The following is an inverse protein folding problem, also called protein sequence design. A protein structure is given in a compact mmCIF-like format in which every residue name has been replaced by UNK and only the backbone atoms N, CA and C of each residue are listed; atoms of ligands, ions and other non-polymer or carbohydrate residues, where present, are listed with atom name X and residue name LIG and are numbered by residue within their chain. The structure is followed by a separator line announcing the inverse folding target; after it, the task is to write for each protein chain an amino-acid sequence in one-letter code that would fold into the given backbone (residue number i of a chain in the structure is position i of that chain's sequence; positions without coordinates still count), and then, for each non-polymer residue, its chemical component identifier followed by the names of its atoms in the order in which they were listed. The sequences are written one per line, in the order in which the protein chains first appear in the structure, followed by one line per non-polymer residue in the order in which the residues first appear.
data_IF_309967338663
#
_entry.id   IF_309967338663
#
_cell.length_a   1.000
_cell.length_b   1.000
_cell.length_c   1.000
_cell.angle_alpha   90.00
_cell.angle_beta   90.00
_cell.angle_gamma   90.00
#
_symmetry.space_group_name_H-M   'P 1'
#
loop_
_entity.id
_entity.type
_entity.pdbx_description
1 polymer ?
#
# COMPACT_ATOMS: atom_id res chain seq x y z
N UNK A 1 -3.55 5.87 3.36
CA UNK A 1 -4.91 6.95 2.89
C UNK A 1 -5.47 6.28 1.53
N UNK A 2 -4.80 5.66 0.76
CA UNK A 2 -4.96 5.71 -0.76
C UNK A 2 -6.82 4.91 -1.05
N UNK A 3 -6.90 4.13 -0.21
CA UNK A 3 -8.03 3.43 -0.15
C UNK A 3 -9.49 4.25 0.19
N UNK A 4 -9.25 5.06 1.51
CA UNK A 4 -9.80 6.12 2.34
C UNK A 4 -10.31 6.55 1.27
N UNK A 5 -9.45 7.36 0.66
CA UNK A 5 -9.26 8.46 -0.62
C UNK A 5 -9.84 8.21 -1.79
N UNK A 6 -10.09 7.19 -1.64
CA UNK A 6 -10.44 6.77 -3.46
C UNK A 6 -9.56 6.68 -4.47
N UNK A 7 -8.28 6.13 -3.94
CA UNK A 7 -7.30 6.80 -4.89
C UNK A 7 -6.79 8.20 -5.24
N UNK A 8 -6.97 9.27 -4.71
CA UNK A 8 -6.70 10.56 -4.40
C UNK A 8 -5.75 10.83 -3.94
N UNK A 9 -5.56 9.94 -2.68
CA UNK A 9 -3.51 10.27 -2.11
C UNK A 9 -3.62 9.00 -2.31
N UNK A 10 -2.45 8.91 -3.54
CA UNK A 10 -1.71 7.95 -4.09
C UNK A 10 -0.46 7.39 -3.27
N UNK A 11 -0.23 6.44 -3.13
CA UNK A 11 0.30 5.62 -2.34
C UNK A 11 1.97 5.97 -3.23
N UNK A 12 3.19 6.64 -2.93
CA UNK A 12 4.41 6.43 -3.31
C UNK A 12 5.41 5.51 -3.06
N UNK A 13 6.08 4.70 -4.40
CA UNK A 13 6.82 4.43 -4.80
C UNK A 13 8.46 4.84 -3.91
N UNK A 14 8.73 4.28 -2.78
CA UNK A 14 10.29 4.79 -2.81
C UNK A 14 11.36 3.67 -2.48
N UNK A 15 12.24 4.01 -2.50
CA UNK A 15 13.51 3.06 -1.99
C UNK A 15 14.50 3.60 -1.20
N UNK A 16 15.52 3.19 -0.63
CA UNK A 16 16.76 3.66 -0.73
C UNK A 16 17.72 3.23 -1.01
N UNK A 17 18.55 3.87 -1.60
CA UNK A 17 19.72 3.72 -2.74
C UNK A 17 21.04 3.28 -1.54
N UNK A 18 21.97 2.72 -2.59
CA UNK A 18 23.24 2.24 -1.66
C UNK A 18 23.93 3.86 -1.76
N UNK A 19 24.28 4.48 -0.20
CA UNK A 19 25.06 5.51 0.08
C UNK A 19 26.23 5.77 -0.90
N UNK A 20 27.00 7.02 -1.52
CA UNK A 20 28.07 7.21 -1.89
C UNK A 20 29.36 6.27 -1.30
N UNK A 21 30.44 6.10 -2.09
CA UNK A 21 31.64 5.41 -1.64
C UNK A 21 31.96 5.90 -0.26
N UNK A 22 32.16 7.34 -0.55
CA UNK A 22 32.97 7.90 0.90
C UNK A 22 31.99 8.09 2.21
N UNK A 23 30.76 7.29 2.46
CA UNK A 23 29.72 7.44 3.02
C UNK A 23 29.32 6.12 3.32
N UNK A 24 29.67 5.25 2.76
CA UNK A 24 29.52 3.37 3.35
C UNK A 24 29.51 2.91 5.01
N UNK A 25 30.88 3.83 4.92
CA UNK A 25 31.11 3.01 6.98
C UNK A 25 30.16 4.07 7.48
N UNK A 26 29.69 5.33 7.45
CA UNK A 26 28.90 5.88 8.65
C UNK A 26 27.80 5.03 8.64
N UNK A 27 26.94 4.78 10.40
CA UNK A 27 26.04 4.98 10.34
C UNK A 27 24.69 5.82 9.85
N UNK A 28 23.66 5.25 10.02
CA UNK A 28 22.31 5.60 9.54
C UNK A 28 21.63 5.53 10.20
N UNK A 29 20.56 6.15 11.10
CA UNK A 29 19.31 5.85 12.30
C UNK A 29 18.61 6.07 10.88
N UNK A 30 17.29 5.03 11.20
CA UNK A 30 16.18 5.86 10.66
C UNK A 30 15.06 5.92 11.85
N UNK A 31 13.76 6.20 12.26
CA UNK A 31 13.19 6.18 13.07
C UNK A 31 11.78 6.06 12.07
N UNK A 32 10.88 5.21 11.93
CA UNK A 32 9.96 5.63 11.44
C UNK A 32 8.46 5.14 12.17
N UNK A 33 7.13 5.99 12.18
CA UNK A 33 6.25 5.74 12.39
C UNK A 33 5.03 5.41 11.76
N UNK A 34 4.58 4.40 11.42
CA UNK A 34 3.47 4.05 10.80
C UNK A 34 2.14 4.38 11.33
N UNK A 35 1.59 5.24 11.09
CA UNK A 35 -0.03 5.66 11.21
C UNK A 35 -1.20 4.54 10.50
N UNK A 36 -1.84 3.63 11.13
CA UNK A 36 -2.96 3.13 10.82
C UNK A 36 -4.60 3.77 11.29
N UNK A 37 -5.26 3.63 10.54
CA UNK A 37 -6.73 3.51 11.14
C UNK A 37 -7.11 2.42 12.24
N UNK A 38 -8.02 2.62 13.16
CA UNK A 38 -8.50 1.16 13.90
C UNK A 38 -8.82 0.18 13.66
N UNK A 39 -8.56 -0.97 14.12
CA UNK A 39 -8.45 -2.56 13.34
C UNK A 39 -9.79 -2.81 12.59
N UNK A 40 -11.11 -2.10 13.61
CA UNK A 40 -12.59 -1.98 13.29
C UNK A 40 -12.86 -1.85 11.83
N UNK A 41 -12.10 -0.36 11.18
CA UNK A 41 -12.18 0.67 10.26
C UNK A 41 -12.51 -0.22 9.27
N UNK A 42 -13.85 -0.55 7.50
CA UNK A 42 -13.56 -1.29 6.91
C UNK A 42 -13.09 0.13 5.70
N UNK A 43 -12.03 -0.12 4.85
CA UNK A 43 -11.32 1.36 4.05
C UNK A 43 -12.36 0.90 2.64
N UNK A 44 -13.25 1.43 2.84
CA UNK A 44 -13.79 2.36 1.98
C UNK A 44 -13.64 3.82 2.01
N UNK A 45 -13.91 4.28 0.64
CA UNK A 45 -13.26 5.89 0.29
C UNK A 45 -14.44 6.45 0.31
N UNK A 46 -13.95 7.51 1.56
CA UNK A 46 -14.88 9.02 1.76
C UNK A 46 -15.77 9.24 1.11
N UNK A 47 -17.05 8.17 0.55
CA UNK A 47 -17.79 9.12 -1.13
C UNK A 47 -18.42 10.78 -0.49
N UNK A 48 -18.76 10.72 0.49
CA UNK A 48 -19.70 12.01 1.14
C UNK A 48 -18.47 13.01 0.70
N UNK A 49 -17.35 12.91 0.62
CA UNK A 49 -16.26 14.16 0.81
C UNK A 49 -16.47 14.70 -1.07
N UNK A 50 -16.48 16.17 -0.55
CA UNK A 50 -17.26 17.37 -2.05
C UNK A 50 -15.92 16.71 -3.16
N UNK A 51 -14.65 16.91 -2.22
CA UNK A 51 -13.11 16.56 -3.54
C UNK A 51 -13.90 15.20 -4.24
N UNK A 52 -14.10 14.48 -3.54
CA UNK A 52 -13.95 13.32 -4.14
C UNK A 52 -15.22 13.08 -4.98
N UNK A 53 -16.40 13.66 -4.62
CA UNK A 53 -17.74 13.65 -5.88
C UNK A 53 -16.85 14.52 -7.16
N UNK A 54 -16.43 15.25 -6.80
CA UNK A 54 -15.65 16.21 -8.15
C UNK A 54 -14.52 15.59 -9.16
N UNK A 55 -13.70 14.93 -8.45
CA UNK A 55 -12.33 14.58 -8.76
C UNK A 55 -13.14 13.08 -9.31
N UNK A 56 -14.04 12.21 -8.61
CA UNK A 56 -13.98 10.65 -8.87
C UNK A 56 -13.45 9.93 -7.86
N UNK A 57 -13.64 8.58 -7.57
CA UNK A 57 -13.28 7.55 -6.91
C UNK A 57 -12.58 6.69 -7.92
N UNK A 58 -11.38 5.77 -7.50
CA UNK A 58 -10.71 4.60 -7.85
C UNK A 58 -10.75 4.17 -6.93
N UNK A 59 -11.80 2.77 -7.08
CA UNK A 59 -11.65 1.41 -6.28
C UNK A 59 -10.84 0.90 -6.63
N UNK A 60 -9.92 0.07 -5.78
CA UNK A 60 -8.88 -1.23 -5.67
C UNK A 60 -9.85 -2.10 -5.33
N UNK A 61 -11.02 -2.46 -5.11
CA UNK A 61 -11.87 -3.60 -4.79
C UNK A 61 -13.18 -3.16 -4.40
N UNK A 62 -14.45 -3.65 -4.84
CA UNK A 62 -15.81 -3.58 -4.41
C UNK A 62 -15.73 -3.08 -2.73
N UNK A 63 -17.16 -1.98 -2.97
CA UNK A 63 -16.98 -1.58 -1.27
C UNK A 63 -17.43 -2.61 -0.44
N UNK A 64 -17.95 -3.68 -0.65
CA UNK A 64 -19.23 -5.48 -0.23
C UNK A 64 -17.64 -6.03 0.27
N UNK A 65 -16.54 -6.10 -0.69
CA UNK A 65 -15.37 -6.93 -0.55
C UNK A 65 -14.16 -6.01 0.52
N UNK A 66 -13.93 -5.04 0.30
CA UNK A 66 -13.31 -4.37 1.33
C UNK A 66 -13.09 -4.57 2.62
N UNK A 67 -11.38 -4.39 2.78
CA UNK A 67 -11.21 -5.46 4.12
C UNK A 67 -10.98 -4.00 5.18
N UNK A 68 -11.17 -4.43 6.56
CA UNK A 68 -10.74 -3.93 7.45
C UNK A 68 -9.42 -3.16 7.33
N UNK A 69 -9.10 -2.58 8.16
CA UNK A 69 -7.90 -2.23 8.50
C UNK A 69 -6.65 -3.77 9.32
N UNK A 70 -7.49 -4.03 10.34
CA UNK A 70 -6.62 -5.45 10.78
C UNK A 70 -7.01 -6.58 9.44
N UNK A 71 -7.43 -6.87 8.79
CA UNK A 71 -7.53 -7.91 7.56
C UNK A 71 -6.28 -7.35 6.83
N UNK A 72 -6.05 -6.32 6.44
CA UNK A 72 -5.31 -5.60 5.48
C UNK A 72 -3.39 -5.23 5.98
N UNK A 73 -3.82 -4.83 7.71
CA UNK A 73 -2.63 -5.22 8.23
C UNK A 73 -1.81 -6.65 8.31
N UNK A 74 -2.67 -7.28 8.83
CA UNK A 74 -2.44 -8.90 9.04
C UNK A 74 -1.95 -9.76 7.81
N UNK A 75 -2.45 -9.46 6.43
CA UNK A 75 -2.42 -10.11 5.68
C UNK A 75 -1.17 -9.67 4.73
N UNK A 76 -1.12 -8.48 4.66
CA UNK A 76 0.25 -7.89 4.37
C UNK A 76 1.85 -8.00 5.13
N UNK A 77 1.39 -7.95 6.49
CA UNK A 77 2.37 -8.65 7.18
C UNK A 77 2.85 -10.05 6.89
N UNK A 78 1.45 -10.81 7.32
CA UNK A 78 1.88 -12.34 6.96
C UNK A 78 2.47 -12.37 5.67
N UNK A 79 2.49 -12.10 4.69
CA UNK A 79 2.88 -12.30 3.21
C UNK A 79 4.23 -12.39 2.84
N UNK A 80 4.70 -10.81 3.71
CA UNK A 80 6.12 -10.24 3.77
C UNK A 80 7.19 -11.50 3.62
N UNK A 81 7.98 -11.47 2.68
CA UNK A 81 8.93 -12.13 2.44
C UNK A 81 8.54 -13.51 2.27
N UNK A 82 7.56 -14.38 1.87
CA UNK A 82 6.73 -15.83 1.95
C UNK A 82 6.06 -16.04 0.91
N UNK A 83 5.61 -14.88 0.45
CA UNK A 83 4.59 -15.14 -0.79
C UNK A 83 4.96 -15.49 -2.09
N UNK A 84 4.86 -16.21 -2.86
CA UNK A 84 5.25 -16.55 -4.23
C UNK A 84 4.24 -15.30 -5.03
N UNK A 85 5.19 -14.59 -5.46
CA UNK A 85 5.17 -13.62 -6.74
C UNK A 85 4.58 -13.91 -7.89
N UNK A 86 3.93 -13.23 -8.54
CA UNK A 86 3.55 -14.37 -9.79
C UNK A 86 4.18 -12.81 -10.96
N UNK A 87 5.10 -13.07 -11.76
CA UNK A 87 5.58 -12.22 -12.74
C UNK A 87 4.91 -12.17 -13.90
N UNK A 88 4.65 -10.18 -14.40
CA UNK A 88 4.11 -10.75 -15.50
C UNK A 88 4.82 -9.87 -16.78
N UNK A 89 4.39 -10.30 -17.77
CA UNK A 89 5.27 -9.70 -19.02
C UNK A 89 6.03 -8.48 -19.45
N UNK A 90 5.95 -7.18 -18.58
CA UNK A 90 6.46 -6.20 -18.60
C UNK A 90 7.14 -6.26 -17.34
N UNK A 91 7.87 -7.53 -16.81
CA UNK A 91 8.82 -7.37 -16.44
C UNK A 91 8.16 -7.22 -14.40
N UNK A 92 7.67 -6.29 -13.87
CA UNK A 92 6.78 -6.62 -13.02
C UNK A 92 6.52 -7.71 -12.25
N UNK A 93 6.51 -7.45 -10.85
CA UNK A 93 5.36 -8.54 -10.11
C UNK A 93 4.29 -8.51 -9.69
N UNK A 94 3.43 -9.33 -9.17
CA UNK A 94 2.22 -8.98 -8.10
C UNK A 94 1.69 -10.14 -7.67
N UNK A 95 1.24 -9.38 -6.50
CA UNK A 95 0.68 -10.54 -5.35
C UNK A 95 -1.13 -9.91 -5.27
N UNK A 96 -1.71 -10.70 -4.76
CA UNK A 96 -3.08 -10.88 -4.45
C UNK A 96 -3.39 -10.43 -2.68
N UNK A 97 -3.86 -9.56 -2.23
CA UNK A 97 -3.61 -9.39 -0.55
C UNK A 97 -4.99 -8.56 -0.19
N UNK A 98 -5.71 -9.42 0.34
CA UNK A 98 -6.96 -8.86 1.06
C UNK A 98 -7.84 -8.87 -0.68
N UNK A 99 -7.64 -9.59 -1.37
CA UNK A 99 -8.97 -9.45 -2.54
C UNK A 99 -8.11 -8.34 -3.39
N UNK A 100 -7.01 -7.86 -3.41
CA UNK A 100 -6.60 -6.38 -4.01
C UNK A 100 -5.22 -7.17 -4.55
N UNK A 101 -4.82 -6.79 -5.83
CA UNK A 101 -3.75 -7.04 -6.73
C UNK A 101 -2.97 -5.67 -6.05
N UNK A 102 -1.85 -6.08 -5.73
CA UNK A 102 -0.30 -5.32 -5.25
C UNK A 102 0.60 -5.83 -6.28
N UNK A 103 1.01 -4.88 -7.17
CA UNK A 103 2.30 -4.39 -8.22
C UNK A 103 3.43 -4.80 -7.00
N UNK A 104 4.62 -5.28 -6.86
CA UNK A 104 5.96 -4.81 -6.44
C UNK A 104 7.24 -4.03 -7.74
N UNK A 105 7.88 -3.58 -7.22
CA UNK A 105 8.39 -2.64 -8.37
C UNK A 105 9.70 -2.90 -7.83
N UNK A 106 10.59 -3.96 -8.28
CA UNK A 106 12.16 -4.32 -7.84
C UNK A 106 12.77 -3.70 -9.10
#
# INVERSE_FOLDING_TARGET
MELLSGGFYKGTIHRVVQPPADQRGRERLGVFYFALADDAVRLVPRVESPVLQRVGVQRRVADEDAPTMETLRRSRTAAYGTSTLKRRADGHEEEVLAGMTVTHFN
#
